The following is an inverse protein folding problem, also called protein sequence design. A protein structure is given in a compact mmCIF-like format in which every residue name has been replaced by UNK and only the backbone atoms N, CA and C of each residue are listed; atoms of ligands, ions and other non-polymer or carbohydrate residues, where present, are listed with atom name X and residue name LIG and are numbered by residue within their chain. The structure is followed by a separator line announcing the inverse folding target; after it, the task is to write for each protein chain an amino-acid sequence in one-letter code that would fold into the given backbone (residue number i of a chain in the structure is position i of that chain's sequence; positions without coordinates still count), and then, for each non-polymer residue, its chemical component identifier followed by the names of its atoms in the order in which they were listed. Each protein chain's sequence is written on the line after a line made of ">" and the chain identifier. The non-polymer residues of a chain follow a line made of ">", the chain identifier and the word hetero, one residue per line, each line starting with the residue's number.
data_IF_271077938225
#
_entry.id   IF_271077938225
#
_cell.length_a   1.000
_cell.length_b   1.000
_cell.length_c   1.000
_cell.angle_alpha   90.00
_cell.angle_beta   90.00
_cell.angle_gamma   90.00
#
_symmetry.space_group_name_H-M   'P 1'
#
loop_
_entity.id
_entity.type
_entity.pdbx_description
1 polymer ?
#
# COMPACT_ATOMS: atom_id res chain seq x y z
N UNK A 1 16.78 7.25 28.74
CA UNK A 1 17.22 7.27 27.58
C UNK A 1 16.03 7.34 26.44
N UNK A 2 15.63 8.00 25.68
CA UNK A 2 14.49 8.36 24.39
C UNK A 2 14.97 7.21 23.95
N UNK A 3 13.56 6.59 23.64
CA UNK A 3 13.13 4.95 22.63
C UNK A 3 13.44 5.43 21.38
N UNK A 4 14.35 4.44 20.61
CA UNK A 4 13.66 4.70 19.03
C UNK A 4 12.46 3.54 18.82
N UNK A 5 11.57 4.46 18.19
CA UNK A 5 10.56 3.79 17.58
C UNK A 5 10.30 3.97 16.19
N UNK A 6 9.74 3.03 15.82
CA UNK A 6 8.92 2.69 14.44
C UNK A 6 7.65 2.26 14.17
N UNK A 7 7.25 3.25 13.25
CA UNK A 7 5.72 2.95 13.14
C UNK A 7 5.30 2.90 11.99
N UNK A 8 4.98 1.40 11.68
CA UNK A 8 4.47 1.09 10.43
C UNK A 8 2.99 0.75 10.16
N UNK A 9 2.61 2.07 9.27
CA UNK A 9 1.21 2.23 8.82
C UNK A 9 0.79 1.51 8.17
N UNK A 10 -0.79 0.64 7.69
CA UNK A 10 -1.02 -0.34 6.51
C UNK A 10 -0.56 0.51 5.21
N UNK A 11 -0.86 -0.06 4.45
CA UNK A 11 -0.65 0.37 2.89
C UNK A 11 -1.91 0.27 2.06
N UNK A 12 -3.17 1.08 1.80
CA UNK A 12 -4.31 1.28 0.87
C UNK A 12 -3.42 1.08 -0.28
N UNK A 13 -4.68 0.05 -1.24
CA UNK A 13 -4.61 0.16 -2.33
C UNK A 13 -5.31 1.86 -3.01
N UNK A 14 -4.34 2.40 -4.08
CA UNK A 14 -4.63 3.76 -4.57
C UNK A 14 -5.62 3.41 -5.91
N UNK A 15 -7.11 2.74 -5.21
CA UNK A 15 -7.72 2.56 -6.33
C UNK A 15 -9.71 3.19 -5.64
N UNK A 16 -9.58 4.29 -4.63
CA UNK A 16 -10.69 5.03 -4.47
C UNK A 16 -10.37 5.68 -3.19
N UNK A 17 -11.44 6.55 -3.05
CA UNK A 17 -11.36 7.25 -1.87
C UNK A 17 -11.66 6.75 -0.62
N UNK A 18 -11.33 7.23 0.45
CA UNK A 18 -10.96 6.66 1.50
C UNK A 18 -12.00 7.42 2.82
N UNK A 19 -12.84 6.36 2.93
CA UNK A 19 -13.93 6.81 4.14
C UNK A 19 -13.45 6.55 5.47
N UNK A 20 -14.50 7.17 6.39
CA UNK A 20 -14.09 7.27 7.41
C UNK A 20 -13.35 6.29 8.52
N UNK A 21 -13.76 4.96 8.27
CA UNK A 21 -13.61 3.79 8.80
C UNK A 21 -12.16 3.44 8.19
N UNK A 22 -11.36 4.12 7.40
CA UNK A 22 -10.01 4.05 7.10
C UNK A 22 -9.53 4.87 8.03
N UNK A 23 -9.91 5.94 8.18
CA UNK A 23 -9.05 6.77 8.73
C UNK A 23 -9.42 6.65 10.19
N UNK A 24 -10.17 6.86 10.47
CA UNK A 24 -10.30 6.13 12.15
C UNK A 24 -9.98 5.20 12.80
N UNK A 25 -9.75 4.35 11.60
CA UNK A 25 -9.11 2.56 12.17
C UNK A 25 -7.88 2.53 11.92
N UNK A 26 -7.27 2.58 10.72
CA UNK A 26 -5.79 2.64 10.20
C UNK A 26 -5.02 3.66 10.57
N UNK A 27 -5.24 4.71 10.21
CA UNK A 27 -4.81 5.82 10.08
C UNK A 27 -4.30 7.16 11.12
N UNK A 28 -5.44 7.37 11.97
CA UNK A 28 -5.33 7.81 13.31
C UNK A 28 -5.34 7.78 14.93
N UNK A 29 -4.99 6.10 14.92
CA UNK A 29 -4.86 5.33 16.17
C UNK A 29 -3.15 5.44 16.19
N UNK A 30 -2.32 5.02 14.77
CA UNK A 30 -0.97 5.52 15.30
C UNK A 30 -0.27 6.69 15.04
N UNK A 31 -1.29 7.52 14.42
CA UNK A 31 -0.81 8.86 14.33
C UNK A 31 -0.63 9.20 15.94
N UNK A 32 -1.88 9.24 16.76
CA UNK A 32 -2.06 9.31 18.30
C UNK A 32 -0.82 8.49 18.68
N UNK A 33 -0.45 7.45 18.92
CA UNK A 33 0.27 6.87 18.95
C UNK A 33 1.79 7.56 19.11
N UNK A 34 2.24 7.84 17.71
CA UNK A 34 3.22 8.43 17.45
C UNK A 34 3.44 9.95 18.28
N UNK A 35 2.76 10.89 18.21
CA UNK A 35 2.22 12.05 19.12
C UNK A 35 2.94 11.88 20.50
N UNK A 36 2.04 10.81 21.03
CA UNK A 36 2.38 10.90 22.57
C UNK A 36 3.65 10.00 22.70
N UNK A 37 3.99 9.35 21.66
CA UNK A 37 5.71 8.70 22.00
C UNK A 37 6.65 10.14 21.66
N UNK A 38 6.14 10.50 20.60
CA UNK A 38 7.23 12.25 20.61
C UNK A 38 6.93 13.58 21.58
N UNK A 39 5.95 13.26 22.08
CA UNK A 39 5.68 13.88 23.62
C UNK A 39 6.41 13.31 24.64
N UNK A 40 6.54 12.42 25.33
CA UNK A 40 7.45 11.46 26.05
C UNK A 40 8.46 11.66 25.83
N UNK A 41 9.53 11.98 24.68
CA UNK A 41 10.52 12.30 24.23
C UNK A 41 11.06 11.00 23.83
N UNK A 42 10.65 10.53 22.64
CA UNK A 42 10.74 9.72 22.31
C UNK A 42 11.47 9.53 20.78
N UNK A 43 12.90 8.90 19.85
CA UNK A 43 12.41 9.31 18.86
C UNK A 43 11.58 8.66 17.88
N UNK A 44 10.55 8.95 17.19
CA UNK A 44 9.83 8.32 16.39
C UNK A 44 9.65 8.45 14.64
N UNK A 45 9.70 7.09 14.13
CA UNK A 45 9.63 7.53 12.42
C UNK A 45 7.91 6.67 12.28
N UNK A 46 7.52 7.46 11.67
CA UNK A 46 5.73 7.07 11.26
C UNK A 46 5.99 6.95 9.90
N UNK A 47 5.73 5.92 9.14
CA UNK A 47 6.15 5.53 7.87
C UNK A 47 4.48 4.08 7.56
N UNK A 48 4.36 4.87 5.94
CA UNK A 48 3.26 4.13 5.16
C UNK A 48 3.89 4.70 3.69
N UNK A 49 2.84 4.08 2.97
CA UNK A 49 2.44 4.56 1.49
C UNK A 49 1.72 4.34 0.73
N UNK A 50 1.29 4.55 -0.50
CA UNK A 50 -0.10 3.87 -1.20
C UNK A 50 0.65 1.99 -2.18
N UNK A 51 -0.07 1.43 -1.78
CA UNK A 51 0.27 0.40 -3.01
C UNK A 51 -0.29 0.69 -4.62
N UNK A 52 0.35 0.79 -5.39
CA UNK A 52 0.46 1.25 -6.72
C UNK A 52 -0.11 0.05 -7.82
N UNK A 53 0.11 -0.91 -7.45
CA UNK A 53 -0.37 -2.19 -8.43
C UNK A 53 -1.54 -3.70 -7.56
N UNK A 54 -1.77 -3.77 -8.39
CA UNK A 54 -2.82 -4.91 -8.15
C UNK A 54 -3.85 -5.47 -8.87
N UNK A 55 -4.94 -5.91 -8.66
CA UNK A 55 -5.98 -6.36 -8.96
C UNK A 55 -7.12 -5.41 -9.06
N UNK A 56 -7.06 -4.91 -8.02
CA UNK A 56 -8.31 -3.56 -7.68
C UNK A 56 -7.80 -2.29 -8.01
N UNK A 57 -6.09 -2.24 -8.60
CA UNK A 57 -6.08 -1.20 -9.23
C UNK A 57 -6.97 -1.08 -11.01
N UNK A 58 -6.24 -2.22 -11.35
CA UNK A 58 -6.35 -2.66 -12.69
C UNK A 58 -8.44 -3.07 -13.02
N UNK A 59 -8.75 -3.01 -12.05
CA UNK A 59 -10.50 -3.68 -12.46
C UNK A 59 -10.89 -1.55 -12.39
N UNK A 60 -10.67 -1.14 -11.67
CA UNK A 60 -10.94 0.43 -11.53
C UNK A 60 -10.69 0.96 -12.36
N UNK A 61 -9.19 0.76 -13.53
CA UNK A 61 -9.00 1.35 -14.31
C UNK A 61 -9.31 0.79 -15.94
N UNK A 62 -9.79 -0.49 -15.79
CA UNK A 62 -11.17 -0.86 -16.76
C UNK A 62 -12.24 -0.19 -16.90
N UNK A 63 -12.97 -0.12 -15.62
CA UNK A 63 -13.95 0.59 -15.47
C UNK A 63 -14.26 1.66 -15.61
N UNK A 64 -12.93 2.45 -15.70
CA UNK A 64 -13.03 3.94 -16.00
C UNK A 64 -12.52 4.26 -17.62
N UNK A 65 -12.02 3.09 -17.98
CA UNK A 65 -11.24 3.33 -19.38
C UNK A 65 -10.42 3.97 -19.94
N UNK A 66 -9.16 4.08 -18.14
CA UNK A 66 -8.08 4.92 -18.32
C UNK A 66 -6.81 3.66 -17.81
N UNK A 67 -5.35 4.65 -18.02
CA UNK A 67 -4.34 3.26 -17.79
C UNK A 67 -4.66 3.32 -16.24
N UNK A 68 -4.06 2.07 -15.69
CA UNK A 68 -4.12 2.00 -14.10
C UNK A 68 -2.87 2.98 -13.54
N UNK A 69 -1.93 3.30 -13.84
CA UNK A 69 -1.24 4.48 -13.90
C UNK A 69 -1.82 5.60 -13.08
N UNK A 70 -2.87 6.32 -14.56
CA UNK A 70 -3.49 7.10 -13.69
C UNK A 70 -4.60 6.75 -12.65
N UNK A 71 -5.15 5.98 -12.37
CA UNK A 71 -6.55 5.71 -11.37
C UNK A 71 -5.52 5.88 -9.82
N UNK A 72 -4.15 4.99 -9.75
CA UNK A 72 -3.26 5.23 -8.94
C UNK A 72 -2.90 6.68 -8.44
N UNK A 73 -2.06 7.29 -9.30
CA UNK A 73 -1.55 8.87 -8.96
C UNK A 73 -2.62 9.67 -8.42
N UNK A 74 -3.89 9.73 -8.83
CA UNK A 74 -5.32 10.50 -8.93
C UNK A 74 -5.55 10.00 -7.47
N UNK A 75 -5.76 8.19 -6.99
CA UNK A 75 -6.01 8.67 -5.58
C UNK A 75 -4.60 8.36 -4.40
N UNK A 76 -3.35 8.20 -5.00
CA UNK A 76 -2.44 8.24 -4.20
C UNK A 76 -2.31 10.05 -3.71
N UNK A 77 -2.73 11.24 -5.10
CA UNK A 77 -2.73 12.44 -4.53
C UNK A 77 -3.79 12.25 -3.39
N UNK A 78 -4.63 12.10 -3.67
CA UNK A 78 -6.09 12.57 -3.17
C UNK A 78 -5.73 12.01 -1.27
N UNK A 79 -4.77 10.95 -1.50
CA UNK A 79 -4.41 10.22 -0.04
C UNK A 79 -3.87 11.49 1.17
N UNK A 80 -2.62 12.00 -0.13
CA UNK A 80 -1.61 13.08 0.73
C UNK A 80 -2.40 13.98 0.51
N UNK A 81 -3.13 14.68 0.01
CA UNK A 81 -4.41 15.78 0.65
C UNK A 81 -4.98 15.35 1.50
N UNK A 82 -5.83 14.45 1.80
CA UNK A 82 -6.86 14.07 2.66
C UNK A 82 -5.97 13.89 3.88
N UNK A 83 -5.22 13.29 4.68
CA UNK A 83 -3.90 13.25 5.31
C UNK A 83 -3.34 14.77 6.03
N UNK A 84 -2.83 15.62 4.70
CA UNK A 84 -3.04 16.68 5.25
C UNK A 84 -3.81 17.70 5.98
N UNK A 85 -5.24 17.57 5.61
CA UNK A 85 -6.26 18.22 5.68
C UNK A 85 -6.45 17.87 7.20
N UNK A 86 -6.63 16.21 7.31
CA UNK A 86 -6.71 16.02 9.19
C UNK A 86 -5.41 16.01 9.65
N UNK A 87 -4.30 16.36 9.31
CA UNK A 87 -3.08 16.79 10.25
C UNK A 87 -2.51 15.15 10.44
N UNK A 88 -2.87 14.29 10.02
CA UNK A 88 -1.57 13.11 10.30
C UNK A 88 -0.08 13.25 9.88
N UNK A 89 0.69 13.29 10.81
CA UNK A 89 2.62 13.31 11.09
C UNK A 89 3.48 12.22 10.36
N UNK A 90 3.10 12.01 9.23
CA UNK A 90 3.87 10.77 8.74
C UNK A 90 4.95 11.71 8.45
N UNK A 91 6.45 10.62 9.03
CA UNK A 91 7.88 11.11 8.62
C UNK A 91 7.89 11.05 7.34
N UNK A 92 7.47 9.72 6.65
CA UNK A 92 7.34 9.04 5.34
C UNK A 92 5.96 8.93 4.38
N UNK A 93 5.52 9.44 3.90
CA UNK A 93 4.54 8.42 2.86
C UNK A 93 4.72 8.68 1.14
N UNK A 94 5.08 7.25 0.86
CA UNK A 94 5.60 6.72 -0.54
C UNK A 94 4.49 6.34 -1.02
N UNK A 95 4.90 5.60 -2.24
CA UNK A 95 4.37 4.67 -2.92
C UNK A 95 4.99 3.34 -3.60
N UNK A 96 4.38 2.26 -4.02
CA UNK A 96 5.16 1.45 -4.43
C UNK A 96 5.79 1.42 -5.77
N UNK A 97 5.23 2.55 -6.76
CA UNK A 97 5.35 2.90 -7.95
C UNK A 97 6.97 3.73 -7.97
N UNK A 98 7.73 3.44 -7.19
CA UNK A 98 9.09 3.75 -7.10
C UNK A 98 10.48 3.19 -7.68
N UNK A 99 11.31 3.88 -8.45
CA UNK A 99 12.52 2.59 -8.67
C UNK A 99 13.37 2.32 -7.13
N UNK A 100 13.26 2.88 -6.00
CA UNK A 100 13.69 2.09 -5.48
C UNK A 100 12.97 1.12 -4.83
N UNK A 101 11.89 0.96 -4.64
CA UNK A 101 11.11 -0.10 -4.24
C UNK A 101 11.25 -1.38 -5.54
N UNK A 102 11.34 -0.99 -6.68
CA UNK A 102 11.58 -1.82 -7.76
C UNK A 102 12.71 -2.38 -8.00
N UNK A 103 13.80 -2.06 -7.40
CA UNK A 103 15.29 -2.37 -7.43
C UNK A 103 14.92 -3.45 -5.75
N UNK A 104 14.85 -2.60 -5.09
CA UNK A 104 15.05 -3.63 -3.30
C UNK A 104 13.63 -4.65 -3.48
N UNK A 105 12.65 -4.83 -4.08
CA UNK A 105 11.97 -6.35 -4.30
C UNK A 105 12.41 -6.82 -5.54
N UNK A 106 13.05 -6.69 -6.55
CA UNK A 106 13.69 -7.67 -7.21
C UNK A 106 14.98 -8.27 -6.35
N UNK A 107 15.69 -7.56 -5.56
CA UNK A 107 16.64 -7.31 -4.96
C UNK A 107 16.43 -8.91 -4.09
N UNK A 108 15.23 -8.61 -3.56
CA UNK A 108 14.85 -9.53 -2.41
C UNK A 108 14.29 -10.82 -2.84
N UNK A 109 13.69 -10.62 -4.26
CA UNK A 109 13.22 -12.10 -4.80
C UNK A 109 14.29 -13.21 -5.64
N UNK A 110 15.09 -12.35 -5.64
CA UNK A 110 16.72 -13.11 -6.43
C UNK A 110 17.43 -13.50 -5.21
N UNK A 111 17.71 -12.56 -3.91
CA UNK A 111 18.12 -13.45 -2.83
C UNK A 111 17.05 -14.87 -2.10
N UNK A 112 16.01 -14.37 -2.31
CA UNK A 112 14.80 -16.02 -2.05
C UNK A 112 15.11 -16.96 -2.71
N UNK A 113 15.28 -16.91 -4.21
CA UNK A 113 15.39 -17.30 -5.12
C UNK A 113 17.00 -18.24 -4.84
N UNK A 114 17.88 -17.72 -5.16
CA UNK A 114 19.43 -18.27 -4.41
C UNK A 114 19.24 -19.09 -3.39
N UNK A 115 18.93 -18.51 -2.42
CA UNK A 115 18.44 -19.65 -1.01
C UNK A 115 17.78 -20.65 -1.47
N UNK A 116 17.06 -21.05 -2.29
CA UNK A 116 16.11 -22.21 -2.76
C UNK A 116 14.51 -22.50 -1.89
N UNK A 117 14.35 -21.20 -1.86
CA UNK A 117 13.04 -21.51 -1.10
C UNK A 117 11.66 -20.66 -2.31
N UNK A 118 12.26 -20.65 -3.19
CA UNK A 118 11.05 -20.39 -4.17
C UNK A 118 11.34 -21.83 -5.03
N UNK A 119 9.72 -22.70 -5.24
CA UNK A 119 9.55 -23.58 -6.62
C UNK A 119 8.73 -23.47 -7.24
N UNK A 120 8.73 -23.82 -8.27
CA UNK A 120 7.46 -23.95 -9.49
C UNK A 120 6.38 -25.01 -9.14
N UNK A 121 4.87 -25.12 -9.16
CA UNK A 121 4.14 -24.93 -8.75
C UNK A 121 2.68 -24.85 -10.26
N UNK A 122 1.89 -26.03 -10.36
CA UNK A 122 1.09 -25.69 -11.41
C UNK A 122 -0.34 -25.76 -10.23
N UNK A 123 -1.12 -24.20 -10.33
CA UNK A 123 -2.22 -23.88 -9.39
C UNK A 123 -3.09 -23.80 -10.50
N UNK A 124 -4.43 -24.70 -10.41
CA UNK A 124 -5.60 -24.44 -10.87
C UNK A 124 -6.16 -23.19 -10.40
N UNK A 125 -6.40 -22.04 -11.18
CA UNK A 125 -7.25 -20.85 -10.96
C UNK A 125 -8.84 -20.73 -12.06
N UNK A 126 -9.73 -20.17 -11.54
CA UNK A 126 -11.00 -19.87 -12.68
C UNK A 126 -10.54 -18.77 -13.61
N UNK A 127 -10.96 -19.15 -14.84
CA UNK A 127 -11.02 -18.23 -15.75
C UNK A 127 -12.43 -17.63 -16.19
N UNK A 128 -12.96 -16.31 -16.00
CA UNK A 128 -13.96 -16.28 -17.15
C UNK A 128 -13.66 -16.13 -18.71
N UNK A 129 -14.22 -16.86 -19.91
CA UNK A 129 -14.05 -16.88 -20.95
C UNK A 129 -14.85 -15.08 -21.37
N UNK A 130 -15.73 -14.61 -20.71
CA UNK A 130 -16.27 -13.65 -21.10
C UNK A 130 -15.67 -12.17 -20.81
N UNK A 131 -14.76 -12.43 -19.77
CA UNK A 131 -13.94 -11.02 -19.56
C UNK A 131 -12.70 -11.37 -19.40
N UNK A 132 -12.22 -12.09 -20.28
CA UNK A 132 -10.56 -12.48 -20.41
C UNK A 132 -9.98 -12.58 -19.65
N UNK A 133 -10.18 -12.92 -18.33
CA UNK A 133 -8.70 -12.85 -17.29
C UNK A 133 -9.24 -14.13 -16.29
N UNK A 134 -8.00 -14.06 -15.12
CA UNK A 134 -8.44 -15.13 -14.10
C UNK A 134 -9.52 -14.58 -12.62
N UNK A 135 -10.37 -14.73 -12.22
CA UNK A 135 -11.05 -14.50 -11.15
C UNK A 135 -10.10 -14.66 -9.62
N UNK A 136 -10.44 -13.56 -9.04
CA UNK A 136 -9.72 -13.96 -7.75
C UNK A 136 -10.54 -14.60 -6.82
N UNK A 137 -10.48 -15.21 -5.82
CA UNK A 137 -11.14 -16.35 -4.97
C UNK A 137 -12.12 -15.83 -4.60
N UNK A 138 -11.66 -14.24 -4.12
CA UNK A 138 -12.99 -13.82 -3.57
C UNK A 138 -14.46 -13.44 -4.58
N UNK A 139 -14.49 -14.03 -5.78
CA UNK A 139 -15.23 -13.39 -6.98
C UNK A 139 -15.96 -15.09 -7.03
N UNK A 140 -15.49 -15.91 -6.89
CA UNK A 140 -16.32 -17.48 -6.73
C UNK A 140 -17.03 -18.14 -5.90
#
# INVERSE_FOLDING_TARGET
>A
MARKILIGVAWPYANGYQHLGHLAGAYLPPDIFARYQRLAGNDVLMVSGSDAHGTPITVRADAEGVPPREVFQRYHRNFLETYQQIGLTFDLFTHTDTENHYRVSQDIFLRILENGYLYKEVQRQLYSPKEGRFLPDRYV
#
